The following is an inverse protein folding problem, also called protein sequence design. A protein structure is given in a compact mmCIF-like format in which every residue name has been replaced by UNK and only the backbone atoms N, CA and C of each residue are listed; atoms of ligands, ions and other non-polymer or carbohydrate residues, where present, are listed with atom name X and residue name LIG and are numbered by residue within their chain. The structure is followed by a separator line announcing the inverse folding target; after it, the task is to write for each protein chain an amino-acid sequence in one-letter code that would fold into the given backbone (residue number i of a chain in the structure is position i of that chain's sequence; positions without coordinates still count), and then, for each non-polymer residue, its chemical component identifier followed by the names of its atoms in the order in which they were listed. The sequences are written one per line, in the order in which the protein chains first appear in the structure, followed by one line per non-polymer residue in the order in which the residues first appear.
data_IF_962682772772
#
_entry.id   IF_962682772772
#
_cell.length_a   1.000
_cell.length_b   1.000
_cell.length_c   1.000
_cell.angle_alpha   90.00
_cell.angle_beta   90.00
_cell.angle_gamma   90.00
#
_symmetry.space_group_name_H-M   'P 1'
#
loop_
_entity.id
_entity.type
_entity.pdbx_description
1 polymer ?
#
# COMPACT_ATOMS: atom_id res chain seq x y z
N UNK A 1 0.21 -7.22 2.54
CA UNK A 1 -0.88 -8.58 3.72
C UNK A 1 -1.76 -7.75 2.97
N UNK A 2 -2.48 -9.33 2.98
CA UNK A 2 -4.38 -8.97 2.81
C UNK A 2 -4.92 -9.61 3.38
N UNK A 3 -6.00 -8.95 4.93
CA UNK A 3 -6.50 -9.67 5.82
C UNK A 3 -7.62 -10.30 5.37
N UNK A 4 -8.51 -11.96 5.45
CA UNK A 4 -9.78 -12.17 5.19
C UNK A 4 -10.53 -11.29 5.77
N UNK A 5 -10.68 -10.84 7.11
CA UNK A 5 -11.46 -10.60 8.31
C UNK A 5 -11.00 -8.63 8.43
N UNK A 6 -12.42 -8.11 8.53
CA UNK A 6 -11.93 -6.32 7.96
C UNK A 6 -11.40 -6.26 9.62
N UNK A 7 -11.86 -6.74 10.69
CA UNK A 7 -11.27 -6.87 11.43
C UNK A 7 -10.05 -6.87 12.16
N UNK A 8 -9.87 -7.94 11.77
CA UNK A 8 -7.70 -8.27 11.51
C UNK A 8 -7.24 -6.94 10.78
N UNK A 9 -7.69 -6.71 10.04
CA UNK A 9 -7.23 -5.45 9.22
C UNK A 9 -7.42 -4.18 10.16
N UNK A 10 -8.43 -3.78 10.63
CA UNK A 10 -8.57 -2.89 11.74
C UNK A 10 -7.47 -2.25 12.94
N UNK A 11 -7.48 -4.16 13.63
CA UNK A 11 -6.74 -3.94 14.27
C UNK A 11 -5.21 -4.20 14.58
N UNK A 12 -4.53 -4.36 13.01
CA UNK A 12 -3.38 -3.84 12.24
C UNK A 12 -2.96 -2.61 12.32
N UNK A 13 -3.79 -1.83 12.31
CA UNK A 13 -3.81 -0.30 11.72
C UNK A 13 -3.97 0.36 13.15
N UNK A 14 -4.19 -0.51 14.39
CA UNK A 14 -4.19 0.35 15.75
C UNK A 14 -2.66 1.11 15.82
N UNK A 15 -1.76 0.09 16.02
CA UNK A 15 -0.54 0.40 15.90
C UNK A 15 -0.23 0.91 14.79
N UNK A 16 -0.13 2.36 14.27
CA UNK A 16 0.32 2.53 12.84
C UNK A 16 1.94 2.67 12.83
N UNK A 17 2.89 1.68 13.98
CA UNK A 17 3.92 2.30 13.72
C UNK A 17 4.44 0.86 14.51
N UNK A 18 4.37 -0.84 14.15
CA UNK A 18 5.18 -1.67 14.71
C UNK A 18 6.64 -1.65 14.35
N UNK A 19 7.28 -1.94 15.10
CA UNK A 19 8.61 -2.30 15.08
C UNK A 19 8.24 -4.05 15.08
N UNK A 20 8.76 -4.46 13.27
CA UNK A 20 9.04 -5.70 12.66
C UNK A 20 10.83 -5.46 12.69
N UNK A 21 11.29 -6.60 13.17
CA UNK A 21 12.66 -6.99 12.50
C UNK A 21 13.40 -5.95 13.37
N UNK A 22 13.46 -5.39 14.62
CA UNK A 22 14.00 -4.09 15.10
C UNK A 22 13.40 -3.29 14.65
N UNK A 23 13.20 -2.61 13.30
CA UNK A 23 13.37 -1.75 12.57
C UNK A 23 11.28 -0.85 12.80
N UNK A 24 11.21 0.40 12.65
CA UNK A 24 9.77 1.14 12.61
C UNK A 24 9.37 0.78 11.22
N UNK A 25 8.57 0.47 11.54
CA UNK A 25 7.42 -0.14 9.12
C UNK A 25 6.26 0.91 9.87
N UNK A 26 5.76 1.02 9.03
CA UNK A 26 4.29 1.98 8.84
C UNK A 26 3.22 0.43 7.99
N UNK A 27 2.44 0.98 8.96
CA UNK A 27 1.12 -0.10 8.32
C UNK A 27 -0.27 0.89 7.96
N UNK A 28 -0.71 0.93 6.90
CA UNK A 28 -2.39 2.07 6.20
C UNK A 28 -2.90 0.69 5.70
N UNK A 29 -3.99 1.19 5.34
CA UNK A 29 -4.69 0.39 4.30
C UNK A 29 -4.40 1.10 2.89
N UNK A 30 -4.76 0.25 2.07
CA UNK A 30 -3.68 0.37 0.73
C UNK A 30 -5.03 0.81 -0.21
N UNK A 31 -5.97 1.44 0.29
CA UNK A 31 -7.07 2.02 -0.39
C UNK A 31 -6.75 3.65 -0.60
N UNK A 32 -6.08 4.28 0.81
CA UNK A 32 -5.32 5.42 1.11
C UNK A 32 -4.12 5.21 0.38
N UNK A 33 -3.14 5.05 -0.41
CA UNK A 33 -2.64 4.88 -1.17
C UNK A 33 -2.83 4.80 -2.64
N UNK A 34 -4.12 3.95 -2.66
CA UNK A 34 -4.76 3.70 -4.47
C UNK A 34 -5.45 5.60 -4.53
N UNK A 35 -4.40 6.69 -4.41
CA UNK A 35 -4.58 7.34 -5.59
C UNK A 35 -4.63 6.71 -7.01
N UNK A 36 -5.16 6.80 -7.84
CA UNK A 36 -5.61 6.83 -9.21
C UNK A 36 -4.41 6.54 -9.77
N UNK A 37 -3.58 5.72 -9.64
CA UNK A 37 -2.27 5.84 -10.69
C UNK A 37 -2.94 5.80 -12.40
N UNK A 38 -3.54 6.93 -12.94
CA UNK A 38 -3.91 6.82 -14.50
C UNK A 38 -2.56 6.26 -14.90
N UNK A 39 -2.77 5.39 -16.02
CA UNK A 39 -1.64 4.75 -16.30
C UNK A 39 -1.33 5.84 -17.08
N UNK A 40 0.12 6.56 -16.80
CA UNK A 40 0.78 7.29 -17.55
C UNK A 40 1.39 6.54 -18.67
N UNK A 41 1.03 6.35 -19.43
CA UNK A 41 1.40 5.66 -20.99
C UNK A 41 2.19 6.07 -21.17
N UNK A 42 3.48 5.70 -21.44
CA UNK A 42 4.55 6.01 -22.28
C UNK A 42 3.88 5.89 -23.81
N UNK A 43 3.87 7.01 -24.22
CA UNK A 43 3.92 6.60 -25.66
C UNK A 43 5.41 6.66 -26.06
N UNK A 44 5.66 5.14 -26.31
CA UNK A 44 7.15 4.66 -26.98
C UNK A 44 6.47 4.34 -27.97
N UNK A 45 7.18 4.68 -29.23
CA UNK A 45 6.94 4.40 -30.66
C UNK A 45 7.59 5.73 -31.72
N UNK A 46 8.47 6.49 -31.17
CA UNK A 46 9.82 6.64 -32.32
C UNK A 46 10.46 5.61 -32.41
N UNK A 47 10.34 4.75 -33.45
CA UNK A 47 11.12 4.19 -34.68
C UNK A 47 11.10 4.37 -35.62
N UNK A 48 12.58 4.55 -36.64
CA UNK A 48 12.18 5.28 -38.05
C UNK A 48 11.95 6.53 -38.48
#
# INVERSE_FOLDING_TARGET
VTFREPDAAMRACVDAAPIIDGRRANCNLASLGVQRSKPSTPKHGNFA
#
